data_IF_729036968021
#
_entry.id   IF_729036968021
#
_cell.length_a   1.000
_cell.length_b   1.000
_cell.length_c   1.000
_cell.angle_alpha   90.00
_cell.angle_beta   90.00
_cell.angle_gamma   90.00
#
_symmetry.space_group_name_H-M   'P 1'
#
loop_
_entity.id
_entity.type
_entity.pdbx_description
1 polymer ?
#
# COMPACT_ATOMS: atom_id res chain seq x y z
N UNK A 1 -4.41 1.79 4.13
CA UNK A 1 -3.59 2.78 5.30
C UNK A 1 -2.85 4.03 4.29
N UNK A 2 -2.74 4.70 5.24
CA UNK A 2 -1.46 5.60 4.21
C UNK A 2 -1.23 6.31 5.73
N UNK A 3 0.35 6.50 5.86
CA UNK A 3 0.92 6.80 7.01
C UNK A 3 1.76 8.50 6.25
N UNK A 4 2.18 9.00 7.36
CA UNK A 4 3.02 10.28 6.85
C UNK A 4 4.22 9.81 7.37
N UNK A 5 5.47 9.94 6.24
CA UNK A 5 7.17 10.10 6.34
C UNK A 5 7.56 11.13 6.26
N UNK A 6 8.89 11.43 6.87
CA UNK A 6 9.72 12.73 6.77
C UNK A 6 10.65 12.37 5.78
N UNK A 7 10.56 12.96 4.78
CA UNK A 7 12.09 13.49 4.27
C UNK A 7 12.91 14.54 4.71
N UNK A 8 13.63 13.25 5.68
CA UNK A 8 14.82 13.60 6.10
C UNK A 8 15.80 14.76 5.16
N UNK A 9 15.99 15.01 4.25
CA UNK A 9 16.63 15.73 3.32
C UNK A 9 16.11 17.06 3.61
N UNK A 10 14.84 17.47 3.87
CA UNK A 10 14.13 18.92 3.32
C UNK A 10 13.31 19.02 4.91
N UNK A 11 13.30 18.44 5.94
CA UNK A 11 13.49 18.91 7.57
C UNK A 11 14.62 20.11 7.90
N UNK A 12 14.40 20.86 8.11
CA UNK A 12 15.28 21.94 8.61
C UNK A 12 14.10 22.41 10.49
N UNK A 13 14.71 21.88 11.31
CA UNK A 13 13.58 21.95 12.53
C UNK A 13 14.22 23.62 12.95
N UNK A 14 15.41 23.86 12.79
CA UNK A 14 15.56 25.32 12.91
C UNK A 14 14.63 26.55 12.22
N UNK A 15 14.13 26.26 11.50
CA UNK A 15 13.07 27.01 10.54
C UNK A 15 11.92 26.54 10.20
N UNK A 16 11.46 25.71 11.71
CA UNK A 16 10.28 25.54 11.98
C UNK A 16 9.60 25.11 13.35
N UNK A 17 8.79 25.62 13.88
CA UNK A 17 8.71 25.46 15.44
C UNK A 17 8.21 23.82 15.40
N UNK A 18 8.51 23.32 15.15
CA UNK A 18 7.48 21.61 15.01
C UNK A 18 6.86 21.44 15.24
N UNK A 19 5.89 22.27 14.16
CA UNK A 19 4.49 22.12 13.90
C UNK A 19 4.04 20.97 13.53
N UNK A 20 4.46 20.01 13.00
CA UNK A 20 4.20 18.97 12.49
C UNK A 20 3.94 17.86 14.16
N UNK A 21 4.35 18.05 14.95
CA UNK A 21 4.19 17.86 16.51
C UNK A 21 2.96 18.38 16.95
N UNK A 22 3.03 19.99 17.27
CA UNK A 22 2.43 21.04 17.77
C UNK A 22 0.87 20.61 17.12
N UNK A 23 0.52 20.61 15.58
CA UNK A 23 -0.33 20.52 14.94
C UNK A 23 -1.12 18.85 14.88
N UNK A 24 -0.51 17.65 14.55
CA UNK A 24 -0.88 15.91 15.12
C UNK A 24 -2.37 15.79 15.89
N UNK A 25 -3.39 15.83 15.54
CA UNK A 25 -4.24 15.49 16.45
C UNK A 25 -4.07 14.17 17.74
N UNK A 26 -3.17 13.17 16.91
CA UNK A 26 -2.55 12.06 17.97
C UNK A 26 -1.91 12.60 19.09
N UNK A 27 -1.00 13.11 18.62
CA UNK A 27 -0.40 13.68 19.66
C UNK A 27 -0.62 15.03 20.54
N UNK A 28 -1.50 15.48 20.00
CA UNK A 28 -2.60 16.24 20.54
C UNK A 28 -3.66 15.99 21.98
N UNK A 29 -3.94 14.61 21.34
CA UNK A 29 -4.92 13.50 22.25
C UNK A 29 -3.54 12.84 23.18
N UNK A 30 -2.36 12.85 23.22
CA UNK A 30 -1.71 12.40 24.32
C UNK A 30 -0.60 11.07 23.40
N UNK A 31 -0.64 10.96 22.84
CA UNK A 31 -0.71 10.31 21.94
C UNK A 31 1.25 9.82 21.24
N UNK A 32 1.83 9.19 21.17
CA UNK A 32 3.77 9.14 20.69
C UNK A 32 3.72 9.35 19.03
N UNK A 33 3.05 9.35 18.39
CA UNK A 33 2.49 9.14 17.31
C UNK A 33 3.75 10.03 16.48
N UNK A 34 4.09 11.62 17.03
CA UNK A 34 5.11 11.83 16.10
C UNK A 34 6.06 12.85 17.55
N UNK A 35 7.35 11.79 17.56
CA UNK A 35 8.62 12.65 18.61
C UNK A 35 9.34 13.24 18.12
N UNK A 36 10.00 14.17 18.62
CA UNK A 36 11.92 14.36 18.96
C UNK A 36 12.66 13.18 19.04
N UNK A 37 13.58 12.70 17.53
CA UNK A 37 14.40 12.25 17.51
C UNK A 37 15.85 13.14 18.18
N UNK A 38 16.54 11.84 18.44
CA UNK A 38 17.94 12.22 19.18
C UNK A 38 18.46 12.90 17.95
N UNK A 39 18.48 12.68 16.71
CA UNK A 39 19.28 13.71 15.40
C UNK A 39 18.70 14.85 15.74
N UNK A 40 17.29 15.76 16.33
CA UNK A 40 16.92 16.71 16.61
C UNK A 40 15.56 16.82 15.35
N UNK A 41 15.26 15.68 14.30
CA UNK A 41 14.23 16.07 13.63
C UNK A 41 13.45 14.99 14.14
N UNK A 42 12.11 15.06 13.55
CA UNK A 42 10.88 14.35 14.27
C UNK A 42 10.84 12.98 13.62
N UNK A 43 10.62 12.26 14.72
CA UNK A 43 10.11 10.75 14.25
C UNK A 43 8.62 10.52 14.29
N UNK A 44 8.28 9.69 13.36
CA UNK A 44 6.94 9.95 12.75
C UNK A 44 6.40 8.32 13.28
N UNK A 45 5.61 7.80 13.88
CA UNK A 45 5.42 6.24 13.81
C UNK A 45 4.27 5.61 12.79
N UNK A 46 5.10 4.68 12.22
CA UNK A 46 3.96 3.74 11.51
C UNK A 46 2.64 3.11 12.02
N UNK A 47 2.45 2.90 13.20
CA UNK A 47 1.58 2.13 13.08
C UNK A 47 0.79 3.35 14.16
N UNK A 48 1.17 4.24 14.67
CA UNK A 48 0.36 5.27 15.62
C UNK A 48 -0.28 6.28 14.48
N UNK A 49 0.45 6.23 13.24
CA UNK A 49 -0.06 7.63 12.41
C UNK A 49 -1.31 6.88 11.62
N UNK A 50 -2.43 7.86 11.86
CA UNK A 50 -3.66 7.42 10.57
C UNK A 50 -3.57 8.47 9.51
N UNK A 51 -2.58 8.86 9.38
CA UNK A 51 -1.98 9.87 7.80
C UNK A 51 -3.23 10.80 7.48
N UNK A 52 -3.54 11.63 8.78
CA UNK A 52 -4.71 12.77 8.57
C UNK A 52 -3.74 13.85 7.61
N UNK A 53 -3.04 14.18 7.49
CA UNK A 53 -2.43 14.91 6.10
C UNK A 53 -1.79 16.37 7.30
N UNK A 54 -2.61 16.87 7.81
CA UNK A 54 -2.56 18.19 8.89
C UNK A 54 -0.71 18.46 8.94
N UNK A 55 0.37 17.54 9.41
CA UNK A 55 1.32 17.54 9.65
C UNK A 55 2.13 17.89 8.17
N UNK A 56 1.84 17.69 7.13
CA UNK A 56 1.99 18.02 6.01
C UNK A 56 1.75 19.33 5.93
N UNK A 57 0.13 19.82 6.04
CA UNK A 57 -0.08 21.17 5.26
C UNK A 57 0.64 22.20 6.49
N UNK A 58 1.00 22.11 7.23
CA UNK A 58 1.61 22.52 8.92
C UNK A 58 3.24 22.51 8.49
N UNK A 59 3.85 21.65 7.63
CA UNK A 59 5.51 21.63 7.50
C UNK A 59 5.36 22.37 6.66
N UNK A 60 6.15 23.92 7.14
CA UNK A 60 6.65 25.25 6.38
C UNK A 60 7.79 24.73 5.16
N UNK A 61 8.26 23.79 5.72
CA UNK A 61 9.74 22.94 4.99
C UNK A 61 8.96 22.05 3.50
N UNK A 62 7.60 21.79 3.97
CA UNK A 62 7.57 20.52 3.12
C UNK A 62 7.79 19.19 2.79
N UNK A 63 8.82 19.29 4.16
CA UNK A 63 9.27 18.24 4.28
C UNK A 63 8.85 16.78 4.95
N UNK A 64 7.22 16.90 4.63
CA UNK A 64 6.28 15.54 5.15
C UNK A 64 5.33 15.32 4.07
N UNK A 65 5.57 13.45 3.79
CA UNK A 65 4.37 12.95 2.29
C UNK A 65 3.28 12.42 2.99
N UNK A 66 2.51 11.98 2.65
CA UNK A 66 1.51 11.21 2.85
C UNK A 66 1.93 9.98 1.62
N UNK A 67 2.22 8.98 2.16
CA UNK A 67 2.56 7.65 1.15
C UNK A 67 0.97 6.71 2.02
N UNK A 68 0.38 5.90 0.82
CA UNK A 68 -0.25 4.74 1.08
C UNK A 68 0.27 3.46 1.11
N UNK A 69 -0.03 2.60 2.29
CA UNK A 69 0.94 1.28 2.52
C UNK A 69 -0.06 0.54 1.74
N UNK A 70 0.42 -0.79 1.05
CA UNK A 70 0.16 -1.52 0.55
C UNK A 70 -0.82 -2.46 0.96
N UNK A 71 -1.97 -2.01 0.79
CA UNK A 71 -3.20 -3.09 1.56
C UNK A 71 -3.48 -3.94 0.18
N UNK A 72 -4.47 -4.80 0.59
CA UNK A 72 -5.30 -5.64 -0.10
C UNK A 72 -6.17 -4.93 -0.87
N UNK A 73 -6.71 -5.36 -2.30
CA UNK A 73 -7.85 -4.60 -3.11
C UNK A 73 -8.65 -5.10 -2.79
N UNK A 74 -10.15 -3.77 -3.24
CA UNK A 74 -11.51 -4.86 -2.51
C UNK A 74 -12.26 -5.55 -3.50
N UNK A 75 -11.24 -4.98 -5.19
CA UNK A 75 -12.16 -4.90 -6.43
C UNK A 75 -10.69 -6.06 -7.04
N UNK A 76 -11.32 -6.71 -8.16
CA UNK A 76 -10.51 -7.58 -8.97
C UNK A 76 -9.81 -8.42 -8.32
N UNK A 77 -10.72 -9.31 -7.67
CA UNK A 77 -10.12 -10.57 -7.25
C UNK A 77 -10.57 -11.48 -8.34
N UNK A 78 -9.17 -12.30 -8.31
CA UNK A 78 -9.21 -12.87 -10.08
C UNK A 78 -9.06 -14.27 -9.65
N UNK A 79 -8.50 -14.82 -7.83
CA UNK A 79 -8.43 -15.98 -7.78
C UNK A 79 -8.18 -16.17 -6.48
N UNK A 80 -8.93 -17.10 -5.91
CA UNK A 80 -8.81 -17.13 -4.02
C UNK A 80 -8.92 -19.01 -4.30
N UNK A 81 -7.43 -19.67 -3.49
CA UNK A 81 -7.19 -20.97 -3.79
C UNK A 81 -8.11 -21.54 -2.04
N UNK A 82 -8.70 -20.70 -1.38
CA UNK A 82 -9.37 -21.20 -0.46
C UNK A 82 -9.74 -20.57 0.69
N UNK A 83 -10.50 -20.56 1.76
CA UNK A 83 -10.96 -19.72 2.74
C UNK A 83 -9.73 -19.09 3.58
N UNK A 84 -9.57 -17.92 3.77
CA UNK A 84 -8.22 -17.75 4.30
C UNK A 84 -7.08 -18.09 3.54
N UNK A 85 -7.24 -18.17 2.24
CA UNK A 85 -6.26 -18.81 1.59
C UNK A 85 -5.39 -17.63 0.32
N UNK A 86 -4.53 -17.92 -0.22
CA UNK A 86 -3.95 -16.46 -0.80
C UNK A 86 -5.05 -16.64 -2.13
N UNK A 87 -4.68 -14.94 -2.14
CA UNK A 87 -5.46 -14.13 -3.04
C UNK A 87 -5.10 -13.66 -4.23
N UNK A 88 -5.04 -13.46 -5.85
CA UNK A 88 -4.72 -13.12 -6.74
C UNK A 88 -5.87 -12.16 -7.07
N UNK A 89 -4.80 -10.45 -7.29
CA UNK A 89 -5.70 -9.46 -7.66
C UNK A 89 -5.39 -8.79 -8.94
N UNK A 90 -6.11 -8.30 -9.84
CA UNK A 90 -5.64 -8.34 -11.73
C UNK A 90 -4.93 -9.29 -11.64
N UNK A 91 -4.12 -9.00 -12.92
CA UNK A 91 -3.87 -9.74 -14.33
C UNK A 91 -2.89 -8.77 -14.75
N UNK A 92 -1.21 -9.17 -14.72
CA UNK A 92 -0.87 -8.57 -15.88
C UNK A 92 -1.41 -8.44 -18.02
N UNK A 93 -1.19 -7.51 -18.59
CA UNK A 93 -2.16 -7.88 -19.81
C UNK A 93 -0.69 -7.67 -20.47
N UNK A 94 -0.53 -8.70 -21.46
CA UNK A 94 0.51 -9.01 -22.15
C UNK A 94 0.08 -7.95 -23.62
N UNK A 95 1.42 -7.22 -24.05
CA UNK A 95 0.99 -6.72 -25.39
C UNK A 95 1.61 -7.60 -26.72
N UNK A 96 0.99 -7.55 -27.60
CA UNK A 96 1.80 -7.85 -28.84
C UNK A 96 2.70 -7.07 -29.32
N UNK A 97 3.71 -8.19 -29.82
CA UNK A 97 5.01 -7.86 -30.10
C UNK A 97 5.90 -7.28 -29.33
N UNK A 98 6.00 -7.30 -27.59
CA UNK A 98 6.37 -7.05 -26.75
C UNK A 98 7.06 -8.28 -25.71
N UNK A 99 7.92 -8.18 -24.92
CA UNK A 99 7.99 -8.97 -24.08
C UNK A 99 7.66 -8.24 -22.81
N UNK A 100 6.92 -9.03 -22.11
CA UNK A 100 6.30 -8.44 -20.77
C UNK A 100 6.95 -9.12 -19.61
N UNK A 101 8.08 -8.48 -18.85
CA UNK A 101 8.32 -9.04 -17.68
C UNK A 101 7.77 -9.21 -16.57
N UNK A 102 7.24 -10.09 -15.49
CA UNK A 102 6.86 -10.06 -13.93
C UNK A 102 7.94 -10.49 -12.94
N UNK A 103 7.81 -8.90 -11.79
CA UNK A 103 9.06 -8.99 -11.25
C UNK A 103 8.23 -8.78 -10.08
N UNK A 104 8.40 -9.65 -8.67
CA UNK A 104 8.05 -9.22 -7.41
C UNK A 104 8.61 -10.51 -6.35
N UNK A 105 8.37 -10.22 -4.98
CA UNK A 105 8.90 -11.18 -4.19
C UNK A 105 8.05 -12.79 -4.36
N UNK A 106 8.78 -13.88 -4.11
CA UNK A 106 8.29 -15.27 -3.78
C UNK A 106 6.72 -15.30 -3.00
N UNK A 107 5.80 -15.84 -3.53
CA UNK A 107 4.70 -16.09 -2.83
C UNK A 107 3.87 -14.94 -3.16
N UNK A 108 4.22 -13.88 -4.51
CA UNK A 108 3.26 -12.81 -4.89
C UNK A 108 2.06 -12.96 -5.60
N UNK A 109 2.31 -14.56 -6.51
CA UNK A 109 1.26 -14.98 -7.18
C UNK A 109 1.50 -14.80 -8.43
N UNK A 110 3.20 -14.41 -8.75
CA UNK A 110 3.35 -14.77 -10.32
C UNK A 110 3.22 -16.20 -11.25
N UNK A 111 3.61 -17.12 -10.34
CA UNK A 111 3.33 -18.37 -11.39
C UNK A 111 1.77 -18.83 -11.59
N UNK A 112 1.35 -17.88 -10.42
CA UNK A 112 -0.14 -18.15 -10.70
C UNK A 112 -1.04 -17.52 -11.53
N UNK A 113 -0.77 -16.45 -11.71
CA UNK A 113 -1.01 -15.33 -13.16
C UNK A 113 -0.84 -15.77 -14.16
N UNK A 114 0.33 -16.13 -14.51
CA UNK A 114 1.62 -17.42 -15.61
C UNK A 114 0.16 -18.58 -15.76
N UNK A 115 -0.30 -19.19 -14.85
CA UNK A 115 -0.67 -20.37 -15.32
C UNK A 115 -2.51 -19.89 -15.63
N UNK A 116 -2.89 -18.91 -15.03
CA UNK A 116 -4.32 -18.34 -15.66
C UNK A 116 -4.57 -17.70 -17.26
N UNK A 117 -2.93 -17.10 -17.25
CA UNK A 117 -2.80 -16.51 -18.46
C UNK A 117 -2.79 -17.65 -20.03
N UNK A 118 -2.09 -18.90 -19.39
CA UNK A 118 -1.62 -20.07 -19.87
C UNK A 118 -2.87 -20.69 -20.08
N UNK A 119 -4.20 -20.49 -19.49
CA UNK A 119 -5.43 -21.49 -19.46
C UNK A 119 -5.20 -22.81 -18.30
N UNK A 120 -4.31 -22.69 -17.88
CA UNK A 120 -3.82 -23.81 -17.07
C UNK A 120 -4.77 -24.11 -15.71
N UNK A 121 -4.88 -22.90 -15.39
CA UNK A 121 -5.71 -22.63 -14.07
C UNK A 121 -7.16 -21.48 -14.41
N UNK A 122 -8.59 -21.93 -14.05
CA UNK A 122 -9.60 -20.76 -14.38
C UNK A 122 -9.62 -20.19 -12.90
N UNK A 123 -9.69 -19.13 -12.96
CA UNK A 123 -10.09 -18.14 -12.33
C UNK A 123 -11.26 -18.24 -11.21
N UNK A 124 -10.93 -17.95 -10.34
CA UNK A 124 -12.89 -17.87 -9.82
C UNK A 124 -13.48 -17.02 -9.15
N UNK A 125 -13.20 -15.70 -9.62
CA UNK A 125 -13.32 -14.51 -9.10
C UNK A 125 -13.69 -14.42 -7.61
N UNK A 126 -13.21 -15.71 -6.78
CA UNK A 126 -13.55 -15.03 -5.31
C UNK A 126 -15.07 -16.11 -4.92
N UNK A 127 -15.40 -17.02 -5.73
CA UNK A 127 -16.22 -17.83 -5.99
C UNK A 127 -15.22 -19.16 -5.53
N UNK A 128 -15.45 -19.65 -4.24
CA UNK A 128 -14.27 -20.70 -3.78
C UNK A 128 -15.41 -22.15 -3.97
N UNK A 129 -16.60 -22.21 -3.69
CA UNK A 129 -17.47 -23.40 -3.79
C UNK A 129 -17.49 -23.63 -4.73
N UNK A 130 -18.07 -22.52 -5.90
CA UNK A 130 -17.76 -23.10 -7.45
C UNK A 130 -16.92 -23.37 -8.01
N UNK A 131 -17.41 -24.69 -8.96
CA UNK A 131 -16.59 -25.20 -9.80
C UNK A 131 -16.39 -23.59 -11.33
N UNK A 132 -15.63 -23.16 -11.64
CA UNK A 132 -15.24 -21.92 -12.38
C UNK A 132 -15.24 -22.44 -13.86
N UNK A 133 -16.06 -21.92 -14.97
CA UNK A 133 -16.03 -21.61 -16.34
C UNK A 133 -15.23 -20.62 -17.00
N UNK A 134 -14.83 -21.16 -17.78
CA UNK A 134 -14.31 -19.36 -19.02
C UNK A 134 -15.38 -19.00 -19.40
N UNK A 135 -16.82 -19.22 -19.53
CA UNK A 135 -17.71 -18.39 -19.88
C UNK A 135 -18.00 -17.35 -18.74
N UNK A 136 -17.96 -17.74 -17.24
CA UNK A 136 -17.78 -16.88 -16.35
C UNK A 136 -16.80 -15.98 -16.57
N UNK A 137 -15.49 -16.03 -16.85
CA UNK A 137 -14.71 -15.32 -16.40
C UNK A 137 -14.39 -14.54 -17.78
N UNK A 138 -15.10 -14.75 -19.03
CA UNK A 138 -14.54 -14.22 -19.91
C UNK A 138 -16.02 -12.95 -20.38
N UNK A 139 -16.85 -13.44 -20.01
CA UNK A 139 -18.56 -12.48 -19.94
C UNK A 139 -18.58 -11.16 -19.33
#
# INVERSE_FOLDING_TARGET
MRIAVLLRDRCKPSHCSFECIKFCPRVRAGDETIINGEDGKPIISEELCVGCGICVHKCPCEAIKIIGLKQELETDLIHQFGKNGFRLFRLPVPKKGTCTGILGPNGIGKTTAIKILSGQLIPNLGNIDSNPTWEQVIT
#
